data_IF_159476733084
#
_entry.id   IF_159476733084
#
_cell.length_a   1.000
_cell.length_b   1.000
_cell.length_c   1.000
_cell.angle_alpha   90.00
_cell.angle_beta   90.00
_cell.angle_gamma   90.00
#
_symmetry.space_group_name_H-M   'P 1'
#
loop_
_entity.id
_entity.type
_entity.pdbx_description
1 polymer ?
#
# COMPACT_ATOMS: atom_id res chain seq x y z
N UNK A 1 6.91 -9.24 -20.04
CA UNK A 1 5.46 -8.31 -19.75
C UNK A 1 6.01 -7.59 -18.95
N UNK A 2 5.02 -5.98 -19.24
CA UNK A 2 5.30 -4.75 -18.76
C UNK A 2 4.44 -4.73 -17.27
N UNK A 3 5.46 -5.17 -16.16
CA UNK A 3 4.55 -5.07 -14.80
C UNK A 3 3.72 -3.44 -14.90
N UNK A 4 2.96 -3.43 -15.24
CA UNK A 4 2.06 -2.21 -14.53
C UNK A 4 1.53 -1.73 -13.38
N UNK A 5 2.52 -1.22 -12.69
CA UNK A 5 2.51 -0.85 -11.17
C UNK A 5 1.20 -0.14 -11.35
N UNK A 6 -0.01 -0.88 -10.37
CA UNK A 6 -1.09 -0.13 -9.52
C UNK A 6 -1.16 1.36 -9.79
N UNK A 7 -1.68 1.90 -9.09
CA UNK A 7 -1.93 3.34 -8.77
C UNK A 7 -1.69 2.96 -7.02
N UNK A 8 -2.23 2.16 -6.23
CA UNK A 8 -2.15 1.84 -5.13
C UNK A 8 -0.64 1.32 -4.89
N UNK A 9 0.30 0.66 -5.91
CA UNK A 9 1.20 0.05 -5.85
C UNK A 9 2.35 1.07 -5.57
N UNK A 10 1.82 2.24 -6.59
CA UNK A 10 2.83 3.36 -6.50
C UNK A 10 2.82 4.84 -5.33
N UNK A 11 1.53 4.30 -4.82
CA UNK A 11 1.44 4.98 -3.46
C UNK A 11 2.38 4.45 -2.38
N UNK A 12 2.14 2.70 -2.37
CA UNK A 12 2.85 2.42 -1.52
C UNK A 12 4.39 2.34 -1.16
N UNK A 13 4.72 2.19 -2.55
CA UNK A 13 6.43 3.13 -2.77
C UNK A 13 6.85 4.33 -2.35
N UNK A 14 5.55 5.40 -2.56
CA UNK A 14 5.71 6.80 -2.32
C UNK A 14 5.56 6.77 -0.43
N UNK A 15 5.23 5.65 0.10
CA UNK A 15 4.89 5.53 2.01
C UNK A 15 6.39 4.79 2.12
N UNK A 16 7.23 4.11 1.02
CA UNK A 16 8.64 3.63 1.60
C UNK A 16 8.24 1.99 2.10
N UNK A 17 6.40 1.48 1.30
CA UNK A 17 6.58 0.05 1.48
C UNK A 17 6.53 -0.55 0.34
N UNK A 18 7.23 -1.52 0.82
CA UNK A 18 7.15 -3.09 -0.57
C UNK A 18 5.87 -3.40 -0.77
N UNK A 19 5.09 -3.01 -2.22
CA UNK A 19 3.69 -3.79 -2.26
C UNK A 19 3.63 -5.05 -2.73
N UNK A 20 5.00 -5.75 -2.97
CA UNK A 20 5.03 -7.39 -3.01
C UNK A 20 5.19 -8.14 -1.67
N UNK A 21 5.74 -7.68 -1.41
CA UNK A 21 6.10 -7.84 0.79
C UNK A 21 4.55 -8.16 1.62
N UNK A 22 3.93 -6.74 0.99
CA UNK A 22 2.74 -6.39 1.45
C UNK A 22 1.96 -7.72 0.90
N UNK A 23 2.00 -7.38 0.08
CA UNK A 23 0.74 -8.45 -1.07
C UNK A 23 1.15 -9.71 -0.48
N UNK A 24 2.03 -10.16 -0.11
CA UNK A 24 2.75 -11.88 -0.14
C UNK A 24 2.23 -11.87 1.66
N UNK A 25 2.10 -11.36 2.39
CA UNK A 25 1.93 -11.40 3.65
C UNK A 25 0.76 -11.29 4.22
N UNK A 26 0.34 -9.95 4.05
CA UNK A 26 -1.81 -9.90 4.06
C UNK A 26 -2.37 -9.61 2.85
N UNK A 27 -2.27 -10.48 1.91
CA UNK A 27 -3.12 -10.56 0.87
C UNK A 27 -4.65 -9.97 0.80
N UNK A 28 -5.15 -10.13 1.82
CA UNK A 28 -6.56 -9.82 1.91
C UNK A 28 -6.88 -8.41 2.21
N UNK A 29 -5.51 -8.21 2.99
CA UNK A 29 -5.83 -6.72 4.05
C UNK A 29 -5.27 -5.51 2.36
N UNK A 30 -4.46 -6.54 1.75
CA UNK A 30 -3.74 -5.50 0.75
C UNK A 30 -5.34 -5.07 -0.44
N UNK A 31 -5.79 -6.24 -0.75
CA UNK A 31 -6.79 -6.21 -1.85
C UNK A 31 -8.32 -5.18 -0.84
N UNK A 32 -8.44 -5.37 0.31
CA UNK A 32 -9.20 -4.52 0.63
C UNK A 32 -8.49 -3.06 0.35
N UNK A 33 -7.43 -2.84 1.07
CA UNK A 33 -6.78 -1.37 0.98
C UNK A 33 -6.65 -0.79 -0.41
N UNK A 34 -6.71 -1.86 -1.44
CA UNK A 34 -6.55 -1.39 -2.82
C UNK A 34 -7.70 -0.74 -3.25
N UNK A 35 -8.69 -1.70 -3.09
CA UNK A 35 -10.57 -1.41 -2.75
C UNK A 35 -10.95 -0.15 -2.41
N UNK A 36 -10.41 -0.11 -1.43
CA UNK A 36 -10.49 1.50 -0.84
C UNK A 36 -9.81 2.76 -1.16
N UNK A 37 -8.86 2.50 -1.29
CA UNK A 37 -7.63 3.40 -2.31
C UNK A 37 -8.29 3.96 -3.61
N UNK A 38 -9.38 3.05 -4.35
CA UNK A 38 -9.84 3.17 -5.77
C UNK A 38 -10.91 4.07 -5.55
N UNK A 39 -11.68 4.22 -4.38
CA UNK A 39 -12.86 4.80 -4.26
C UNK A 39 -12.38 6.77 -3.41
N UNK A 40 -10.87 6.72 -3.28
CA UNK A 40 -10.77 8.43 -2.15
C UNK A 40 -9.37 8.44 -2.83
N UNK A 41 -9.01 9.99 -2.89
CA UNK A 41 -7.86 10.82 -3.20
C UNK A 41 -6.86 9.94 -1.77
N UNK A 42 -5.31 9.81 -2.31
CA UNK A 42 -4.38 9.17 -1.09
C UNK A 42 -4.44 10.07 -0.22
N UNK A 43 -4.59 11.38 0.21
CA UNK A 43 -4.56 11.88 1.15
C UNK A 43 -5.43 11.70 2.04
N UNK A 44 -6.92 11.32 1.47
CA UNK A 44 -8.12 11.12 2.07
C UNK A 44 -7.40 9.44 3.15
N UNK A 45 -7.47 8.75 2.14
CA UNK A 45 -7.23 7.40 2.19
C UNK A 45 -5.91 7.26 3.63
N UNK A 46 -4.67 7.81 3.68
CA UNK A 46 -3.27 8.12 4.65
C UNK A 46 -3.93 8.45 5.54
N UNK A 47 -4.69 9.57 5.70
CA UNK A 47 -5.48 10.22 6.84
C UNK A 47 -6.74 9.25 7.95
N UNK A 48 -7.87 8.46 6.91
CA UNK A 48 -8.26 7.70 7.55
C UNK A 48 -7.35 6.04 8.09
N UNK A 49 -6.39 5.95 7.53
CA UNK A 49 -5.73 4.69 7.75
C UNK A 49 -4.43 4.80 7.94
N UNK A 50 -3.71 6.03 8.85
CA UNK A 50 -2.74 6.55 9.17
C UNK A 50 -1.84 5.52 10.29
N UNK A 51 -2.53 4.95 11.04
CA UNK A 51 -1.89 4.07 11.82
C UNK A 51 -1.51 2.85 11.43
N UNK A 52 -2.38 2.69 10.48
CA UNK A 52 -2.09 0.82 9.46
C UNK A 52 -0.76 1.14 8.98
N UNK A 53 -1.09 2.30 7.99
CA UNK A 53 -0.01 2.44 7.09
C UNK A 53 1.42 2.49 7.54
N UNK A 54 1.22 3.47 8.90
CA UNK A 54 2.31 3.33 9.83
C UNK A 54 2.76 2.09 9.80
N UNK A 55 1.77 1.23 10.25
CA UNK A 55 2.38 -0.22 11.21
C UNK A 55 2.89 -1.01 10.14
N UNK A 56 2.03 -1.03 8.46
CA UNK A 56 2.73 -1.90 7.13
C UNK A 56 3.88 -1.25 7.20
N UNK A 57 4.22 -0.27 7.12
CA UNK A 57 5.83 0.60 6.14
C UNK A 57 6.79 0.29 7.52
N UNK A 58 6.67 -0.42 9.15
CA UNK A 58 7.17 -0.79 9.57
C UNK A 58 7.37 -2.56 9.31
N UNK A 59 6.72 -2.93 9.01
CA UNK A 59 6.88 -4.67 8.60
C UNK A 59 7.27 -4.49 7.27
N UNK A 60 6.56 -3.75 6.63
CA UNK A 60 6.67 -4.52 5.13
C UNK A 60 7.59 -2.89 4.40
N UNK A 61 8.68 -2.38 4.89
CA UNK A 61 9.44 -1.60 4.36
C UNK A 61 10.21 -1.50 3.03
N UNK A 62 10.25 -1.00 2.34
CA UNK A 62 11.37 -1.00 0.72
C UNK A 62 12.42 -1.27 1.78
N UNK A 63 13.34 -1.96 1.19
CA UNK A 63 15.08 -2.00 1.35
C UNK A 63 15.61 -1.63 0.04
N UNK A 64 16.48 -1.03 0.68
CA UNK A 64 17.26 0.19 -0.53
C UNK A 64 18.43 -0.88 -1.23
#
# INVERSE_FOLDING_TARGET
MQDMESDFEKYLIGKNINPQLFKEKEPARFKEFEQLFAQMHPKSFTAQKLYLINKIRRMYQLKK
#
